data_IF_887426543701
#
_entry.id   IF_887426543701
#
_cell.length_a   1.000
_cell.length_b   1.000
_cell.length_c   1.000
_cell.angle_alpha   90.00
_cell.angle_beta   90.00
_cell.angle_gamma   90.00
#
_symmetry.space_group_name_H-M   'P 1'
#
loop_
_entity.id
_entity.type
_entity.pdbx_description
1 polymer ?
#
# COMPACT_ATOMS: atom_id res chain seq x y z
N UNK A 1 33.26 36.54 34.27
CA UNK A 1 32.53 35.25 34.35
C UNK A 1 30.83 35.38 33.43
N UNK A 2 31.30 35.03 31.62
CA UNK A 2 30.24 35.05 31.55
C UNK A 2 30.06 33.73 30.06
N UNK A 3 28.79 33.21 30.32
CA UNK A 3 28.26 32.86 28.55
C UNK A 3 29.52 31.43 28.69
N UNK A 4 28.50 30.24 28.86
CA UNK A 4 29.19 29.05 28.45
C UNK A 4 27.47 28.27 28.20
N UNK A 5 26.78 28.70 28.70
CA UNK A 5 25.56 27.92 28.57
C UNK A 5 24.69 27.94 27.23
N UNK A 6 25.19 29.00 25.85
CA UNK A 6 24.31 29.03 24.69
C UNK A 6 24.90 28.27 23.78
N UNK A 7 25.64 26.89 24.14
CA UNK A 7 25.96 25.86 23.09
C UNK A 7 25.28 24.56 22.88
N UNK A 8 24.33 24.24 23.51
CA UNK A 8 23.36 23.13 23.42
C UNK A 8 21.86 22.66 23.14
N UNK A 9 21.58 23.75 22.13
CA UNK A 9 20.28 24.03 21.11
C UNK A 9 20.60 23.60 19.29
N UNK A 10 21.74 23.62 19.21
CA UNK A 10 21.71 22.89 17.59
C UNK A 10 22.35 22.09 17.05
N UNK A 11 21.93 21.40 17.86
CA UNK A 11 22.39 19.54 17.24
C UNK A 11 20.68 18.74 17.66
N UNK A 12 20.21 18.97 17.46
CA UNK A 12 18.89 17.87 17.53
C UNK A 12 18.02 18.37 16.32
N UNK A 13 18.36 19.16 15.25
CA UNK A 13 17.35 19.18 14.20
C UNK A 13 17.83 18.26 12.73
N UNK A 14 19.08 18.22 13.24
CA UNK A 14 19.66 16.93 11.51
C UNK A 14 19.64 15.75 11.84
N UNK A 15 18.82 14.97 13.35
CA UNK A 15 18.95 13.69 12.88
C UNK A 15 16.83 12.99 12.54
N UNK A 16 16.78 14.24 12.32
CA UNK A 16 15.08 14.02 11.57
C UNK A 16 14.86 13.60 9.90
N UNK A 17 15.52 13.59 9.45
CA UNK A 17 15.22 13.54 8.16
C UNK A 17 15.84 12.35 7.74
N UNK A 18 16.49 11.22 8.44
CA UNK A 18 16.85 9.80 8.04
C UNK A 18 15.27 8.86 8.17
N UNK A 19 14.50 9.52 8.61
CA UNK A 19 13.11 9.12 9.41
C UNK A 19 11.60 9.01 7.92
N UNK A 20 12.47 9.50 6.75
CA UNK A 20 11.41 9.46 5.53
C UNK A 20 11.74 8.40 4.26
N UNK A 21 12.95 7.58 4.31
CA UNK A 21 13.88 7.21 3.87
C UNK A 21 13.47 5.76 3.36
N UNK A 22 12.35 5.18 3.78
CA UNK A 22 12.14 3.47 3.60
C UNK A 22 10.83 3.42 3.09
N UNK A 23 10.35 4.83 2.23
CA UNK A 23 8.92 4.35 1.12
C UNK A 23 9.40 4.26 -0.22
N UNK A 24 10.75 3.88 -0.45
CA UNK A 24 10.98 3.35 -1.82
C UNK A 24 10.11 1.98 -1.86
N UNK A 25 9.00 2.19 -2.03
CA UNK A 25 8.14 0.96 -2.65
C UNK A 25 8.44 0.67 -4.26
N UNK A 26 9.95 0.24 -4.41
CA UNK A 26 10.27 -0.63 -5.50
C UNK A 26 9.70 -1.88 -5.64
N UNK A 27 9.17 -1.77 -6.19
CA UNK A 27 8.02 -3.15 -7.05
C UNK A 27 8.47 -4.40 -6.03
N UNK A 28 8.07 -4.44 -4.59
CA UNK A 28 9.03 -5.62 -3.95
C UNK A 28 8.96 -6.93 -5.08
N UNK A 29 9.89 -7.56 -5.90
CA UNK A 29 10.31 -8.56 -6.55
C UNK A 29 9.23 -9.45 -6.21
N UNK A 30 7.96 -9.90 -6.75
CA UNK A 30 6.84 -10.57 -6.21
C UNK A 30 7.08 -11.83 -5.25
N UNK A 31 7.37 -11.89 -3.80
CA UNK A 31 7.89 -12.61 -2.62
C UNK A 31 6.35 -13.49 -3.26
N UNK A 32 6.27 -14.66 -3.01
CA UNK A 32 5.20 -15.75 -3.28
C UNK A 32 3.79 -15.12 -2.92
N UNK A 33 2.89 -15.13 -3.28
CA UNK A 33 1.55 -14.13 -2.72
C UNK A 33 1.30 -15.50 -1.70
N UNK A 34 0.71 -14.67 -1.01
CA UNK A 34 0.83 -15.31 0.61
C UNK A 34 -0.74 -15.24 0.52
N UNK A 35 -1.05 -16.48 2.26
CA UNK A 35 -2.22 -16.53 1.94
C UNK A 35 -2.97 -15.07 2.71
N UNK A 36 -1.99 -14.39 3.74
CA UNK A 36 -2.67 -13.27 4.14
C UNK A 36 -2.86 -12.61 3.30
N UNK A 37 -2.05 -11.76 2.05
CA UNK A 37 -2.62 -11.18 1.48
C UNK A 37 -4.24 -11.75 0.53
N UNK A 38 -4.37 -13.08 0.02
CA UNK A 38 -5.52 -13.17 -0.24
C UNK A 38 -6.16 -12.67 0.34
N UNK A 39 -6.28 -12.92 1.68
CA UNK A 39 -7.49 -12.71 3.08
C UNK A 39 -7.52 -11.33 2.99
N UNK A 40 -6.92 -10.54 2.98
CA UNK A 40 -6.88 -9.15 2.97
C UNK A 40 -7.77 -8.73 1.68
N UNK A 41 -7.02 -8.94 0.75
CA UNK A 41 -7.82 -9.10 -0.57
C UNK A 41 -8.93 -9.02 -0.56
N UNK A 42 -9.51 -10.12 -0.24
CA UNK A 42 -11.00 -11.07 -0.28
C UNK A 42 -11.63 -9.68 0.87
N UNK A 43 -10.92 -9.21 2.13
CA UNK A 43 -12.03 -8.60 2.62
C UNK A 43 -11.86 -7.24 2.23
N UNK A 44 -11.12 -6.30 1.59
CA UNK A 44 -11.19 -5.27 0.90
C UNK A 44 -12.04 -5.50 -0.28
N UNK A 45 -12.36 -6.54 -1.03
CA UNK A 45 -13.05 -6.47 -2.36
C UNK A 45 -14.41 -7.19 -1.87
N UNK A 46 -14.60 -7.44 -0.93
CA UNK A 46 -15.98 -7.60 -0.09
C UNK A 46 -16.63 -6.56 0.33
N UNK A 47 -15.89 -5.65 1.24
CA UNK A 47 -16.19 -4.36 1.62
C UNK A 47 -16.26 -3.23 0.57
N UNK A 48 -16.01 -3.45 -0.52
CA UNK A 48 -15.85 -2.27 -1.29
C UNK A 48 -15.97 -1.98 -3.45
N UNK A 49 -16.18 -3.73 -3.64
CA UNK A 49 -16.05 -3.78 -4.43
C UNK A 49 -17.19 -4.90 -5.31
N UNK A 50 -17.31 -5.65 -4.28
CA UNK A 50 -18.27 -7.05 -4.69
C UNK A 50 -19.71 -5.85 -4.74
N UNK A 51 -20.45 -4.83 -4.59
CA UNK A 51 -21.60 -4.33 -4.77
C UNK A 51 -21.68 -4.04 -6.33
N UNK A 52 -20.85 -3.93 -6.82
CA UNK A 52 -21.04 -3.55 -8.30
C UNK A 52 -19.82 -4.99 -9.82
N UNK A 53 -19.12 -5.75 -8.57
CA UNK A 53 -18.77 -6.73 -9.41
C UNK A 53 -18.85 -8.15 -9.34
N UNK A 54 -19.49 -8.35 -8.27
CA UNK A 54 -20.57 -9.38 -8.17
C UNK A 54 -19.75 -10.40 -6.50
N UNK A 55 -20.08 -10.83 -5.72
CA UNK A 55 -19.30 -11.60 -5.08
C UNK A 55 -18.20 -12.65 -5.51
N UNK A 56 -18.63 -13.30 -6.55
CA UNK A 56 -18.11 -14.27 -7.34
C UNK A 56 -17.25 -13.75 -9.00
N UNK A 57 -16.71 -12.52 -8.40
CA UNK A 57 -16.26 -11.46 -9.78
C UNK A 57 -16.62 -11.59 -11.07
N UNK A 58 -18.16 -12.12 -11.53
CA UNK A 58 -18.52 -12.21 -12.66
C UNK A 58 -18.90 -10.93 -13.01
N UNK A 59 -18.83 -10.42 -12.39
CA UNK A 59 -19.47 -8.57 -13.02
C UNK A 59 -20.71 -8.79 -13.42
N UNK A 60 -21.17 -7.51 -13.64
CA UNK A 60 -22.47 -7.49 -14.36
C UNK A 60 -22.52 -6.60 -15.85
N UNK A 61 -23.26 -6.26 -16.10
CA UNK A 61 -23.32 -5.37 -17.88
C UNK A 61 -22.42 -4.10 -17.45
N UNK A 62 -22.36 -3.63 -17.10
CA UNK A 62 -22.23 -2.24 -16.17
C UNK A 62 -20.90 -2.32 -15.74
N UNK A 63 -20.40 -3.29 -14.86
CA UNK A 63 -19.12 -3.61 -14.28
C UNK A 63 -18.73 -5.08 -14.67
N UNK A 64 -17.60 -4.51 -15.24
CA UNK A 64 -16.97 -5.76 -16.31
C UNK A 64 -16.41 -7.19 -14.96
N UNK A 65 -16.69 -8.40 -15.62
CA UNK A 65 -16.02 -9.39 -14.57
C UNK A 65 -14.74 -8.90 -14.25
N UNK A 66 -14.06 -9.08 -12.88
CA UNK A 66 -12.58 -9.23 -11.96
C UNK A 66 -11.78 -10.77 -12.34
N UNK A 67 -12.29 -11.54 -13.24
CA UNK A 67 -11.59 -12.62 -13.72
C UNK A 67 -11.55 -12.87 -14.96
N UNK A 68 -10.99 -14.14 -15.15
CA UNK A 68 -11.10 -14.83 -16.41
C UNK A 68 -9.57 -14.15 -17.82
N UNK A 69 -9.93 -14.48 -18.65
CA UNK A 69 -9.23 -14.36 -20.03
C UNK A 69 -9.41 -12.92 -20.26
N UNK A 70 -10.82 -12.43 -20.56
CA UNK A 70 -10.44 -10.99 -21.08
C UNK A 70 -10.01 -9.90 -19.85
N UNK A 71 -10.50 -10.23 -18.25
CA UNK A 71 -9.46 -9.30 -17.26
C UNK A 71 -8.06 -9.32 -17.44
N UNK A 72 -7.68 -10.78 -17.59
CA UNK A 72 -5.85 -10.83 -17.69
C UNK A 72 -5.12 -10.42 -18.73
N UNK A 73 -5.94 -10.49 -19.57
CA UNK A 73 -5.45 -9.34 -21.43
C UNK A 73 -5.75 -8.05 -21.21
N UNK A 74 -6.26 -6.98 -20.37
CA UNK A 74 -6.12 -6.08 -20.03
C UNK A 74 -5.43 -5.60 -19.31
N UNK A 75 -4.61 -6.41 -18.67
CA UNK A 75 -3.28 -5.95 -17.60
C UNK A 75 -2.15 -5.85 -18.01
#
# INVERSE_FOLDING_TARGET
MRKKTGLLVTAATLAGIGLWGAGAVGQNAAGPFTQAQADAGHQAYTESCAMCHLPDLAGTNDAPALAGTAFMGAW
#
